data_IF_424697167966
#
_entry.id   IF_424697167966
#
_cell.length_a   1.000
_cell.length_b   1.000
_cell.length_c   1.000
_cell.angle_alpha   90.00
_cell.angle_beta   90.00
_cell.angle_gamma   90.00
#
_symmetry.space_group_name_H-M   'P 1'
#
loop_
_entity.id
_entity.type
_entity.pdbx_description
1 polymer ?
#
# COMPACT_ATOMS: atom_id res chain seq x y z
N UNK A 1 1.79 -4.46 15.38
CA UNK A 1 0.24 -4.91 14.48
C UNK A 1 0.33 -4.72 13.22
N UNK A 2 -0.11 -5.48 12.66
CA UNK A 2 -0.02 -5.78 11.25
C UNK A 2 -1.47 -5.22 10.31
N UNK A 3 -1.11 -4.72 9.16
CA UNK A 3 -2.11 -4.16 8.46
C UNK A 3 -2.05 -4.85 6.94
N UNK A 4 -3.39 -5.08 6.54
CA UNK A 4 -3.45 -4.87 5.09
C UNK A 4 -4.33 -4.52 4.54
N UNK A 5 -3.49 -4.07 2.94
CA UNK A 5 -4.37 -2.79 2.39
C UNK A 5 -5.06 -3.36 0.94
N UNK A 6 -5.76 -3.70 0.69
CA UNK A 6 -6.56 -4.42 -0.56
C UNK A 6 -6.52 -2.57 -1.11
N UNK A 7 -5.89 -2.64 -2.57
CA UNK A 7 -5.87 -1.47 -3.16
C UNK A 7 -5.52 -1.22 -4.88
N UNK A 8 -6.80 -1.70 -5.96
CA UNK A 8 -6.38 -2.08 -6.91
C UNK A 8 -6.82 -1.30 -8.28
N UNK A 9 -6.23 -1.41 -9.10
CA UNK A 9 -7.32 -0.80 -10.18
C UNK A 9 -6.10 0.75 -10.88
N UNK A 10 -6.87 1.96 -10.62
CA UNK A 10 -6.68 3.25 -11.01
C UNK A 10 -6.32 3.96 -9.79
N UNK A 11 -5.52 4.88 -10.33
CA UNK A 11 -4.89 6.08 -9.21
C UNK A 11 -6.12 6.48 -8.31
N UNK A 12 -7.33 6.27 -8.74
CA UNK A 12 -8.57 6.46 -7.56
C UNK A 12 -8.79 5.69 -6.56
N UNK A 13 -7.97 4.56 -6.33
CA UNK A 13 -7.82 3.30 -4.88
C UNK A 13 -6.49 3.82 -5.25
N UNK A 14 -5.32 3.75 -5.21
CA UNK A 14 -4.01 3.26 -5.32
C UNK A 14 -3.91 4.23 -4.22
N UNK A 15 -3.86 5.73 -4.60
CA UNK A 15 -3.16 7.26 -4.28
C UNK A 15 -3.84 6.65 -2.74
N UNK A 16 -5.20 6.94 -2.48
CA UNK A 16 -5.55 6.87 -1.19
C UNK A 16 -5.39 6.09 -0.63
N UNK A 17 -5.11 4.76 -1.03
CA UNK A 17 -4.54 3.48 -0.33
C UNK A 17 -2.91 3.92 0.42
N UNK A 18 -1.99 4.29 -0.41
CA UNK A 18 -0.96 4.81 -0.22
C UNK A 18 -0.58 5.97 0.58
N UNK A 19 -2.20 6.98 1.35
CA UNK A 19 -2.23 7.68 2.03
C UNK A 19 -2.44 6.96 3.39
N UNK A 20 -3.16 6.21 3.39
CA UNK A 20 -3.51 5.40 4.47
C UNK A 20 -2.16 4.52 4.94
N UNK A 21 -1.43 4.05 3.91
CA UNK A 21 -0.76 3.29 4.84
C UNK A 21 0.71 4.33 5.27
N UNK A 22 1.07 5.47 4.49
CA UNK A 22 1.98 6.40 5.46
C UNK A 22 1.17 7.39 6.72
N UNK A 23 -0.25 7.17 6.55
CA UNK A 23 -0.78 7.70 7.95
C UNK A 23 -0.53 6.31 9.12
N UNK A 24 -0.25 5.32 8.75
CA UNK A 24 -0.69 4.48 9.68
C UNK A 24 1.29 4.22 10.11
N UNK A 25 2.47 4.72 9.66
CA UNK A 25 3.27 4.81 9.49
C UNK A 25 3.77 6.21 10.44
N UNK A 26 3.41 7.01 10.54
CA UNK A 26 3.08 8.50 11.26
C UNK A 26 2.64 8.05 12.59
N UNK A 27 2.02 7.36 12.40
CA UNK A 27 0.92 6.81 13.92
C UNK A 27 2.03 5.46 14.85
N UNK A 28 3.06 5.81 14.37
CA UNK A 28 4.39 4.90 14.62
C UNK A 28 3.89 3.15 14.29
N UNK A 29 3.51 2.90 13.17
CA UNK A 29 3.41 1.65 12.73
C UNK A 29 4.75 1.40 11.84
N UNK A 30 5.33 -0.29 12.20
CA UNK A 30 6.86 -0.38 10.89
C UNK A 30 6.18 -0.03 9.57
N UNK A 31 6.98 -0.14 8.66
CA UNK A 31 6.58 -0.30 7.20
C UNK A 31 6.42 -1.92 6.74
N UNK A 32 7.31 -2.42 7.53
CA UNK A 32 7.09 -4.10 7.28
C UNK A 32 5.87 -4.58 7.78
N UNK A 33 5.53 -3.94 8.87
CA UNK A 33 4.11 -4.49 9.09
C UNK A 33 3.04 -4.10 8.32
N UNK A 34 2.88 -3.37 6.89
CA UNK A 34 2.07 -2.74 6.43
C UNK A 34 2.27 -3.64 4.91
N UNK A 35 1.55 -4.42 4.63
CA UNK A 35 1.17 -4.99 3.42
C UNK A 35 0.12 -4.54 2.45
N UNK A 36 0.13 -4.87 1.16
CA UNK A 36 -0.64 -4.32 -0.04
C UNK A 36 -1.16 -5.39 -0.76
N UNK A 37 -1.82 -5.57 -1.30
CA UNK A 37 -2.47 -6.93 -1.94
C UNK A 37 -3.08 -6.04 -2.98
N UNK A 38 -3.31 -6.48 -4.92
CA UNK A 38 -3.64 -6.06 -5.89
C UNK A 38 -3.14 -7.06 -6.82
N UNK A 39 -3.60 -5.93 -8.07
CA UNK A 39 -3.15 -7.24 -9.63
C UNK A 39 -2.28 -6.49 -10.06
N UNK A 40 -2.35 -6.75 -11.53
CA UNK A 40 -1.05 -6.67 -12.33
C UNK A 40 -1.50 -5.44 -12.93
N UNK A 41 -1.66 -4.50 -12.39
CA UNK A 41 -1.90 -2.52 -12.64
C UNK A 41 -1.40 -1.79 -12.00
N UNK A 42 -1.96 -0.66 -12.44
CA UNK A 42 -1.16 0.56 -11.29
C UNK A 42 -0.27 0.44 -10.36
N UNK A 43 -1.04 -0.53 -9.46
CA UNK A 43 -0.31 -0.91 -7.69
C UNK A 43 0.69 -1.68 -8.02
N UNK A 44 0.72 -2.34 -8.95
CA UNK A 44 1.88 -3.25 -8.94
C UNK A 44 3.51 -2.33 -9.17
N UNK A 45 3.26 -1.45 -9.56
CA UNK A 45 4.77 -0.53 -10.02
C UNK A 45 4.42 0.59 -8.84
N UNK A 46 3.31 1.22 -8.59
CA UNK A 46 3.06 2.51 -7.87
C UNK A 46 3.43 2.05 -6.34
N UNK A 47 2.96 0.95 -5.50
CA UNK A 47 3.13 0.22 -4.03
C UNK A 47 4.42 0.13 -4.14
N UNK A 48 5.57 -0.51 -4.36
CA UNK A 48 6.69 -0.79 -4.42
C UNK A 48 7.60 0.53 -4.57
N UNK A 49 7.08 1.10 -5.71
CA UNK A 49 7.83 2.48 -6.04
C UNK A 49 8.03 3.73 -4.63
N UNK A 50 6.59 3.26 -3.79
CA UNK A 50 6.45 4.61 -2.72
C UNK A 50 7.36 3.34 -1.63
N UNK A 51 7.91 2.17 -1.35
CA UNK A 51 8.33 1.61 -0.78
C UNK A 51 7.65 0.59 0.38
N UNK A 52 6.50 0.38 -0.06
CA UNK A 52 5.97 -0.89 0.47
C UNK A 52 5.74 -2.20 -0.04
N UNK A 53 5.56 -2.66 0.45
CA UNK A 53 5.31 -4.76 0.44
C UNK A 53 4.48 -4.86 -0.26
N UNK A 54 4.14 -5.06 -1.58
CA UNK A 54 3.54 -5.61 -2.43
C UNK A 54 3.25 -7.43 -2.40
N UNK A 55 2.01 -7.92 -2.67
CA UNK A 55 2.00 -9.35 -2.88
C UNK A 55 0.49 -9.16 -4.01
N UNK A 56 0.61 -10.09 -5.19
CA UNK A 56 -0.61 -9.82 -5.98
C UNK A 56 -1.18 -11.15 -5.60
#
# INVERSE_FOLDING_TARGET
MKFALAAAGTGGHVFPALAVGHALIERGIARDDIVFFGGDRMERVTVPAAGFRFVE
#
